data_IF_579392733560
#
_entry.id   IF_579392733560
#
_cell.length_a   1.000
_cell.length_b   1.000
_cell.length_c   1.000
_cell.angle_alpha   90.00
_cell.angle_beta   90.00
_cell.angle_gamma   90.00
#
_symmetry.space_group_name_H-M   'P 1'
#
loop_
_entity.id
_entity.type
_entity.pdbx_description
1 polymer ?
#
# COMPACT_ATOMS: atom_id res chain seq x y z
N UNK A 1 -6.03 43.25 -21.67
CA UNK A 1 -6.40 42.72 -20.14
C UNK A 1 -6.40 41.60 -20.07
N UNK A 2 -5.54 40.96 -19.15
CA UNK A 2 -5.08 39.42 -19.38
C UNK A 2 -6.01 38.75 -18.68
N UNK A 3 -6.34 37.28 -19.25
CA UNK A 3 -7.21 36.64 -19.41
C UNK A 3 -6.64 35.67 -17.82
N UNK A 4 -7.65 35.72 -16.74
CA UNK A 4 -7.48 35.32 -15.69
C UNK A 4 -7.85 34.00 -15.90
N UNK A 5 -7.43 33.01 -16.38
CA UNK A 5 -7.56 31.80 -16.32
C UNK A 5 -8.13 30.96 -15.23
N UNK A 6 -9.37 30.57 -15.43
CA UNK A 6 -10.23 29.70 -14.03
C UNK A 6 -8.99 28.83 -13.47
N UNK A 7 -9.11 28.98 -12.76
CA UNK A 7 -7.54 28.17 -11.70
C UNK A 7 -8.31 27.15 -11.49
N UNK A 8 -7.54 25.98 -11.79
CA UNK A 8 -7.90 24.77 -11.95
C UNK A 8 -7.27 23.95 -11.01
N UNK A 9 -7.83 24.04 -9.86
CA UNK A 9 -7.45 23.59 -8.84
C UNK A 9 -8.05 21.91 -8.18
N UNK A 10 -8.87 21.80 -8.93
CA UNK A 10 -9.52 20.22 -8.48
C UNK A 10 -8.95 18.81 -9.67
N UNK A 11 -8.41 19.69 -10.93
CA UNK A 11 -8.22 18.99 -11.86
C UNK A 11 -6.60 17.88 -11.31
N UNK A 12 -6.35 18.36 -10.37
CA UNK A 12 -4.98 17.52 -10.02
C UNK A 12 -5.21 16.38 -8.80
N UNK A 13 -5.21 15.39 -9.03
CA UNK A 13 -5.02 14.18 -8.24
C UNK A 13 -4.18 14.09 -6.90
N UNK A 14 -4.33 13.52 -5.38
CA UNK A 14 -3.76 13.65 -4.23
C UNK A 14 -2.32 13.45 -4.37
N UNK A 15 -2.68 12.13 -5.04
CA UNK A 15 -0.91 11.52 -5.69
C UNK A 15 0.21 12.61 -6.15
N UNK A 16 -0.60 13.18 -7.43
CA UNK A 16 -0.27 13.97 -7.88
C UNK A 16 0.75 15.31 -7.18
N UNK A 17 -0.51 15.93 -6.75
CA UNK A 17 0.07 16.97 -5.22
C UNK A 17 1.35 16.62 -5.02
N UNK A 18 1.26 15.52 -3.79
CA UNK A 18 2.02 14.57 -2.78
C UNK A 18 3.40 14.51 -3.76
N UNK A 19 3.85 14.13 -4.80
CA UNK A 19 4.64 14.05 -5.60
C UNK A 19 5.49 15.24 -6.01
N UNK A 20 3.90 16.32 -6.48
CA UNK A 20 4.83 17.77 -6.61
C UNK A 20 5.61 18.50 -5.42
N UNK A 21 5.10 18.18 -4.35
CA UNK A 21 5.56 18.69 -2.86
C UNK A 21 6.81 17.83 -2.29
N UNK A 22 6.54 16.99 -2.67
CA UNK A 22 8.42 16.04 -2.15
C UNK A 22 9.49 16.64 -3.39
N UNK A 23 8.96 16.58 -4.84
CA UNK A 23 10.25 17.45 -5.22
C UNK A 23 10.61 19.07 -4.94
N UNK A 24 9.06 19.51 -4.46
CA UNK A 24 9.46 21.20 -3.92
C UNK A 24 10.46 20.97 -2.75
N UNK A 25 10.27 20.02 -1.92
CA UNK A 25 10.84 20.05 -0.79
C UNK A 25 12.62 19.50 -1.00
N UNK A 26 12.80 19.40 -2.41
CA UNK A 26 14.22 19.17 -2.58
C UNK A 26 15.19 20.50 -2.18
N UNK A 27 16.27 20.22 -1.60
CA UNK A 27 17.16 21.42 -0.83
C UNK A 27 17.78 22.65 -1.74
N UNK A 28 18.41 21.48 -3.31
CA UNK A 28 18.63 21.91 -4.06
C UNK A 28 17.90 22.51 -5.40
N UNK A 29 16.60 22.75 -5.23
CA UNK A 29 15.79 22.76 -6.01
C UNK A 29 14.53 23.84 -5.79
N UNK A 30 14.47 25.02 -6.89
CA UNK A 30 13.27 26.28 -6.53
C UNK A 30 12.43 25.61 -7.18
N UNK A 31 11.22 26.29 -6.33
CA UNK A 31 9.87 25.96 -6.57
C UNK A 31 9.51 26.60 -8.08
N UNK A 32 9.57 27.20 -8.26
CA UNK A 32 9.52 28.11 -9.66
C UNK A 32 9.58 27.12 -10.91
N UNK A 33 10.79 26.64 -10.56
CA UNK A 33 11.68 25.44 -11.88
C UNK A 33 10.22 24.20 -11.93
N UNK A 34 9.88 23.56 -11.12
CA UNK A 34 9.51 22.27 -10.66
C UNK A 34 7.80 23.16 -10.81
N UNK A 35 7.71 24.08 -11.06
CA UNK A 35 6.19 24.46 -11.07
C UNK A 35 6.17 24.43 -12.62
N UNK A 36 7.31 25.17 -13.30
CA UNK A 36 7.18 24.97 -14.45
C UNK A 36 7.41 24.11 -15.30
N UNK A 37 7.97 23.19 -15.12
CA UNK A 37 8.49 21.50 -15.31
C UNK A 37 7.52 21.09 -15.73
N UNK A 38 6.47 20.74 -14.26
CA UNK A 38 4.81 20.28 -14.29
C UNK A 38 3.87 21.12 -14.97
N UNK A 39 4.21 22.01 -15.51
CA UNK A 39 3.33 22.61 -15.94
C UNK A 39 1.97 23.58 -15.16
N UNK A 40 2.44 24.11 -13.87
CA UNK A 40 1.47 24.60 -13.12
C UNK A 40 1.55 25.78 -12.32
N UNK A 41 0.57 26.65 -12.02
CA UNK A 41 1.47 27.93 -11.69
C UNK A 41 1.98 27.87 -10.38
N UNK A 42 3.30 28.18 -10.01
CA UNK A 42 3.94 28.23 -8.84
C UNK A 42 3.09 28.59 -7.37
N UNK A 43 2.31 29.76 -7.09
CA UNK A 43 1.83 29.35 -5.96
C UNK A 43 0.72 28.30 -5.56
N UNK A 44 0.33 27.81 -6.67
CA UNK A 44 -0.61 26.45 -6.26
C UNK A 44 0.43 25.54 -5.30
N UNK A 45 2.07 25.44 -6.32
CA UNK A 45 2.46 24.26 -5.58
C UNK A 45 2.61 25.20 -4.15
N UNK A 46 3.28 26.58 -3.92
CA UNK A 46 3.26 26.83 -2.40
C UNK A 46 2.16 26.29 -1.54
N UNK A 47 1.07 26.81 -1.97
CA UNK A 47 -0.21 26.73 -1.11
C UNK A 47 0.11 24.80 -0.62
N UNK A 48 0.01 24.11 -1.98
CA UNK A 48 0.36 22.44 -1.43
C UNK A 48 1.32 22.18 -0.67
N UNK A 49 2.21 22.63 -0.68
CA UNK A 49 3.59 22.65 0.47
C UNK A 49 3.21 23.44 1.50
N UNK A 50 2.44 24.26 1.95
CA UNK A 50 2.06 24.69 3.36
C UNK A 50 0.63 23.56 3.64
N UNK A 51 -0.16 23.19 2.93
CA UNK A 51 -1.09 21.72 3.25
C UNK A 51 -0.60 20.93 3.67
N UNK A 52 0.73 20.30 2.73
CA UNK A 52 1.48 18.96 3.33
C UNK A 52 1.97 19.40 4.85
N UNK A 53 2.71 20.77 4.61
CA UNK A 53 3.24 20.91 6.42
C UNK A 53 2.47 21.18 7.32
N UNK A 54 1.15 21.16 7.14
CA UNK A 54 -0.41 21.53 8.45
C UNK A 54 -1.02 20.62 8.24
N UNK A 55 -0.62 19.30 7.70
CA UNK A 55 -1.15 17.61 7.77
C UNK A 55 -2.85 18.20 6.53
N UNK A 56 -3.08 18.99 6.33
CA UNK A 56 -4.69 18.99 5.21
C UNK A 56 -4.90 19.04 4.23
N UNK A 57 -3.49 18.26 3.15
CA UNK A 57 -3.61 18.05 2.16
C UNK A 57 -3.92 16.82 2.07
N UNK A 58 -5.70 16.55 2.37
CA UNK A 58 -6.54 15.38 1.90
C UNK A 58 -7.30 15.48 0.82
N UNK A 59 -7.59 13.85 -0.14
CA UNK A 59 -8.32 13.61 -0.71
C UNK A 59 -9.91 14.68 -1.09
N UNK A 60 -9.91 15.56 -1.71
CA UNK A 60 -11.47 16.22 -2.14
C UNK A 60 -11.81 15.43 -2.84
N UNK A 61 -13.37 15.04 -2.06
CA UNK A 61 -14.23 14.07 -3.00
C UNK A 61 -14.53 15.04 -4.37
N UNK A 62 -14.28 15.94 -5.22
CA UNK A 62 -14.00 16.67 -6.38
C UNK A 62 -12.58 16.27 -7.09
N UNK A 63 -12.31 15.47 -6.66
CA UNK A 63 -10.87 14.79 -7.61
C UNK A 63 -11.00 13.91 -7.81
N UNK A 64 -10.51 14.28 -9.28
CA UNK A 64 -10.27 13.10 -10.46
C UNK A 64 -9.77 12.09 -9.67
N UNK A 65 -10.20 10.96 -9.38
CA UNK A 65 -9.84 9.76 -8.69
C UNK A 65 -9.06 9.33 -10.49
N UNK A 66 -7.68 8.78 -10.78
CA UNK A 66 -7.13 8.09 -12.00
C UNK A 66 -7.57 6.92 -11.37
N UNK A 67 -8.17 6.52 -12.68
CA UNK A 67 -8.86 4.87 -12.96
C UNK A 67 -7.25 4.29 -12.72
N UNK A 68 -7.43 3.09 -12.19
CA UNK A 68 -6.01 2.24 -11.52
C UNK A 68 -5.49 1.57 -12.93
N UNK A 69 -4.70 1.64 -13.18
CA UNK A 69 -3.66 1.37 -14.33
C UNK A 69 -4.58 -0.12 -14.83
N UNK A 70 -4.80 -1.03 -15.68
CA UNK A 70 -4.92 -2.43 -15.83
C UNK A 70 -3.91 -2.83 -15.07
N UNK A 71 -4.18 -3.86 -13.73
CA UNK A 71 -2.84 -4.77 -13.49
C UNK A 71 -2.43 -5.08 -14.46
N UNK A 72 -1.06 -4.86 -14.55
CA UNK A 72 -0.26 -6.39 -16.09
C UNK A 72 -0.81 -7.30 -15.65
N UNK A 73 -1.10 -8.21 -16.66
CA UNK A 73 -1.65 -9.60 -15.96
C UNK A 73 -0.24 -10.51 -15.90
N UNK A 74 0.55 -10.18 -16.53
CA UNK A 74 1.49 -10.49 -16.31
C UNK A 74 2.46 -9.85 -15.75
N UNK A 75 3.37 -9.98 -14.36
CA UNK A 75 4.56 -8.96 -13.92
C UNK A 75 5.63 -9.74 -14.27
N UNK A 76 6.32 -9.41 -14.72
CA UNK A 76 8.15 -9.95 -15.07
C UNK A 76 8.61 -10.39 -13.78
N UNK A 77 9.14 -11.65 -14.57
CA UNK A 77 9.43 -12.87 -13.14
C UNK A 77 10.09 -12.32 -12.25
N UNK A 78 11.37 -11.11 -12.37
CA UNK A 78 11.55 -10.60 -11.21
C UNK A 78 11.27 -9.19 -10.59
N UNK A 79 9.92 -9.47 -10.71
CA UNK A 79 9.01 -7.86 -9.83
C UNK A 79 8.66 -8.29 -8.84
N UNK A 80 8.89 -7.20 -7.74
CA UNK A 80 8.30 -7.27 -6.37
C UNK A 80 6.95 -8.05 -6.32
N UNK A 81 6.07 -7.81 -7.02
CA UNK A 81 4.66 -8.60 -6.28
C UNK A 81 4.69 -10.39 -7.11
N UNK A 82 5.41 -10.91 -7.89
CA UNK A 82 5.82 -11.75 -7.84
C UNK A 82 6.06 -12.67 -6.31
N UNK A 83 7.30 -11.66 -6.33
CA UNK A 83 7.99 -12.75 -5.07
C UNK A 83 7.19 -12.25 -3.78
N UNK A 84 6.14 -11.15 -3.76
CA UNK A 84 4.70 -11.16 -2.41
C UNK A 84 3.98 -12.64 -3.27
N UNK A 85 3.52 -12.57 -4.08
CA UNK A 85 2.97 -13.66 -4.43
C UNK A 85 3.14 -14.78 -3.89
N UNK A 86 4.17 -15.54 -4.11
CA UNK A 86 4.68 -17.05 -3.65
C UNK A 86 5.39 -16.36 -2.01
N UNK A 87 5.64 -15.52 -1.51
CA UNK A 87 5.62 -15.14 -0.01
C UNK A 87 3.75 -15.92 0.58
N UNK A 88 2.92 -14.77 -0.16
CA UNK A 88 1.49 -15.65 0.36
C UNK A 88 1.29 -16.98 0.36
N UNK A 89 1.79 -17.49 -0.63
CA UNK A 89 1.68 -18.63 -1.05
C UNK A 89 2.64 -19.89 0.14
N UNK A 90 3.64 -19.24 0.29
CA UNK A 90 4.38 -19.67 1.48
C UNK A 90 3.88 -20.03 2.32
N UNK A 91 3.57 -18.45 2.91
CA UNK A 91 2.68 -18.72 4.29
C UNK A 91 1.52 -19.18 4.66
N UNK A 92 0.86 -19.58 3.48
CA UNK A 92 -0.61 -20.42 3.41
C UNK A 92 0.18 -21.66 3.79
N UNK A 93 0.91 -22.54 3.23
CA UNK A 93 1.45 -23.69 2.75
C UNK A 93 1.66 -23.60 4.46
N UNK A 94 2.67 -22.63 4.94
CA UNK A 94 3.02 -22.88 6.76
C UNK A 94 1.80 -23.22 7.58
N UNK A 95 0.90 -22.06 7.44
CA UNK A 95 -0.08 -21.99 8.29
C UNK A 95 -1.17 -23.73 8.37
N UNK A 96 -0.85 -23.70 7.26
CA UNK A 96 -1.87 -25.51 7.01
C UNK A 96 -0.98 -26.67 7.35
N UNK A 97 0.04 -26.31 7.32
CA UNK A 97 1.18 -27.51 8.05
C UNK A 97 0.76 -27.54 9.51
N UNK A 98 0.81 -26.22 9.72
CA UNK A 98 1.03 -26.02 11.25
C UNK A 98 0.04 -26.58 11.88
N UNK A 99 -1.27 -26.42 11.27
CA UNK A 99 -2.47 -27.28 11.62
C UNK A 99 -2.82 -28.39 11.74
N UNK A 100 -2.15 -29.20 10.85
CA UNK A 100 -2.07 -30.57 10.64
C UNK A 100 -1.12 -31.18 11.85
N UNK A 101 -0.29 -30.64 11.70
CA UNK A 101 0.48 -31.33 13.25
C UNK A 101 0.28 -30.49 14.26
N UNK A 102 -0.39 -29.76 15.07
CA UNK A 102 -1.71 -29.54 15.85
C UNK A 102 -2.67 -30.96 15.61
N UNK A 103 -3.43 -31.09 14.87
CA UNK A 103 -4.80 -32.04 14.88
C UNK A 103 -3.73 -33.28 15.00
N UNK A 104 -2.13 -33.68 14.61
CA UNK A 104 -1.95 -35.13 14.83
C UNK A 104 -1.34 -35.02 16.56
N UNK A 105 -1.16 -33.70 17.05
CA UNK A 105 -0.27 -33.94 18.23
C UNK A 105 -1.41 -34.28 19.16
N UNK A 106 -2.79 -33.38 19.04
CA UNK A 106 -3.71 -33.92 19.68
C UNK A 106 -4.81 -35.78 19.68
N UNK A 107 -4.22 -35.89 18.35
CA UNK A 107 -4.80 -37.47 18.30
C UNK A 107 -3.54 -38.16 19.26
N UNK A 108 -2.31 -37.77 18.98
CA UNK A 108 -1.42 -38.54 20.19
C UNK A 108 -1.72 -38.81 21.22
N UNK A 109 -1.98 -37.61 21.61
CA UNK A 109 -2.49 -37.44 23.25
C UNK A 109 -3.60 -38.12 23.65
N UNK A 110 -4.72 -38.01 23.10
CA UNK A 110 -5.65 -38.76 22.78
C UNK A 110 -5.31 -40.16 23.37
N UNK A 111 -4.76 -40.74 22.13
CA UNK A 111 -4.69 -42.26 22.70
C UNK A 111 -3.69 -42.63 23.27
N UNK A 112 -2.93 -41.88 23.66
CA UNK A 112 -2.05 -41.99 25.02
C UNK A 112 -2.89 -41.93 26.09
N UNK A 113 -3.20 -41.29 26.32
CA UNK A 113 -4.57 -40.52 27.12
C UNK A 113 -5.68 -42.17 27.43
N UNK A 114 -6.13 -43.02 26.40
CA UNK A 114 -7.03 -43.71 26.52
C UNK A 114 -5.94 -45.41 26.31
N UNK A 115 -4.35 -45.12 25.80
CA UNK A 115 -3.95 -46.20 26.27
C UNK A 115 -4.09 -46.61 28.13
N UNK A 116 -3.58 -45.36 28.82
CA UNK A 116 -3.53 -45.50 29.91
C UNK A 116 -4.49 -45.82 31.30
N UNK A 117 -5.61 -45.34 30.43
CA UNK A 117 -6.92 -45.93 31.17
C UNK A 117 -7.33 -47.07 30.48
N UNK A 118 -6.64 -47.84 29.25
CA UNK A 118 -7.39 -49.52 29.40
C UNK A 118 -6.12 -49.85 30.12
N UNK A 119 -4.61 -49.99 30.43
CA UNK A 119 -3.79 -50.12 30.98
C UNK A 119 -4.18 -50.32 32.98
N UNK A 120 -4.63 -49.07 33.01
CA UNK A 120 -5.35 -48.79 34.73
C UNK A 120 -6.74 -49.96 34.75
N UNK A 121 -7.44 -49.94 33.76
CA UNK A 121 -8.48 -50.82 33.98
C UNK A 121 -8.64 -52.36 33.68
N UNK A 122 -7.53 -52.81 33.53
CA UNK A 122 -6.85 -53.80 32.89
C UNK A 122 -6.59 -54.91 34.42
N UNK A 123 -6.06 -54.11 35.14
CA UNK A 123 -6.21 -54.83 36.71
C UNK A 123 -7.46 -55.09 37.50
#
# INVERSE_FOLDING_TARGET
>A
MGQTHKRNYDRYTLAFKLRAVKLANHPNVKTKDIAEGLGIHPVMLYRWCMEHRNGTLVENKHMKKQKPSPKRVNPPPDSEAAAEDELAKAKKRIKDLEKQLNARQEEIDLLKKARRFFEKNRR
#
